data_IF_400198674301
#
_entry.id   IF_400198674301
#
_cell.length_a   1.000
_cell.length_b   1.000
_cell.length_c   1.000
_cell.angle_alpha   90.00
_cell.angle_beta   90.00
_cell.angle_gamma   90.00
#
_symmetry.space_group_name_H-M   'P 1'
#
loop_
_entity.id
_entity.type
_entity.pdbx_description
1 polymer ?
#
# COMPACT_ATOMS: atom_id res chain seq x y z
N UNK A 1 2.49 3.92 -14.04
CA UNK A 1 2.58 4.92 -12.87
C UNK A 1 2.18 5.86 -13.17
N UNK A 2 1.10 6.37 -11.91
CA UNK A 2 0.80 7.80 -11.42
C UNK A 2 0.69 7.52 -9.95
N UNK A 3 0.93 9.35 -9.80
CA UNK A 3 1.08 9.81 -8.23
C UNK A 3 -0.12 10.34 -7.39
N UNK A 4 -0.45 9.87 -6.62
CA UNK A 4 -1.27 10.40 -5.21
C UNK A 4 -1.01 11.71 -5.39
N UNK A 5 -1.98 12.82 -5.59
CA UNK A 5 -1.75 14.57 -5.18
C UNK A 5 -1.02 14.48 -3.55
N UNK A 6 -1.54 13.38 -2.97
CA UNK A 6 -1.26 13.94 -1.12
C UNK A 6 -0.31 13.11 -0.84
N UNK A 7 -0.55 11.88 -1.14
CA UNK A 7 0.79 10.93 -1.02
C UNK A 7 1.79 10.78 -1.38
N UNK A 8 3.04 11.90 -1.47
CA UNK A 8 4.10 12.03 -2.54
C UNK A 8 4.91 10.98 -3.17
N UNK A 9 4.73 9.77 -1.76
CA UNK A 9 5.99 8.59 -1.82
C UNK A 9 5.72 7.55 -2.42
N UNK A 10 3.98 7.40 -2.74
CA UNK A 10 3.22 6.38 -2.65
C UNK A 10 2.81 6.67 -4.59
N UNK A 11 2.59 5.11 -5.34
CA UNK A 11 2.55 5.61 -6.59
C UNK A 11 1.19 4.39 -6.68
N UNK A 12 0.36 4.39 -7.98
CA UNK A 12 -0.25 3.18 -7.99
C UNK A 12 -0.03 3.20 -10.02
N UNK A 13 -0.52 1.93 -10.67
CA UNK A 13 -0.16 1.31 -11.90
C UNK A 13 -1.54 2.33 -12.57
N UNK A 14 -1.69 3.56 -12.89
CA UNK A 14 -2.80 3.97 -13.89
C UNK A 14 -3.34 2.85 -15.11
N UNK A 15 -2.54 1.36 -15.43
CA UNK A 15 -3.21 1.17 -16.10
C UNK A 15 -4.09 -0.05 -15.70
N UNK A 16 -4.11 -0.56 -14.27
CA UNK A 16 -5.09 -1.08 -13.51
C UNK A 16 -6.15 -0.02 -13.26
N UNK A 17 -6.44 0.96 -13.27
CA UNK A 17 -7.66 1.68 -13.04
C UNK A 17 -7.98 1.86 -14.22
N UNK A 18 -7.03 2.19 -15.24
CA UNK A 18 -8.06 2.99 -17.14
C UNK A 18 -8.34 1.59 -17.61
N UNK A 19 -7.12 0.50 -17.55
CA UNK A 19 -7.73 -0.87 -18.19
C UNK A 19 -8.31 -1.95 -17.40
N UNK A 20 -8.26 -2.05 -16.47
CA UNK A 20 -8.25 -3.70 -15.82
C UNK A 20 -9.35 -2.96 -15.52
N UNK A 21 -10.12 -1.97 -14.36
CA UNK A 21 -11.04 -1.26 -13.84
C UNK A 21 -11.84 -0.41 -14.90
N UNK A 22 -11.50 -0.43 -16.32
CA UNK A 22 -12.01 0.24 -17.14
C UNK A 22 -12.90 1.75 -17.00
N UNK A 23 -11.50 2.79 -16.08
CA UNK A 23 -11.56 3.98 -15.30
C UNK A 23 -13.21 3.68 -14.05
N UNK A 24 -13.67 2.84 -14.16
CA UNK A 24 -14.70 2.57 -12.90
C UNK A 24 -14.13 2.83 -11.44
N UNK A 25 -13.37 3.43 -10.99
CA UNK A 25 -12.53 3.40 -9.74
C UNK A 25 -11.98 4.55 -9.57
N UNK A 26 -11.97 5.57 -7.99
CA UNK A 26 -11.32 6.59 -8.10
C UNK A 26 -10.23 5.95 -7.04
N UNK A 27 -9.07 6.14 -6.89
CA UNK A 27 -7.89 5.99 -5.85
C UNK A 27 -7.69 7.25 -4.86
N UNK A 28 -7.89 6.96 -4.00
CA UNK A 28 -6.95 8.13 -3.04
C UNK A 28 -5.97 7.57 -2.07
N UNK A 29 -5.21 8.33 -1.57
CA UNK A 29 -4.37 8.31 -0.33
C UNK A 29 -4.24 9.18 0.71
N UNK A 30 -3.88 9.05 1.72
CA UNK A 30 -3.06 9.92 3.03
C UNK A 30 -2.24 9.45 4.00
N UNK A 31 -1.48 10.18 4.37
CA UNK A 31 -0.71 9.62 5.42
C UNK A 31 -1.92 10.20 6.74
N UNK A 32 -1.82 8.80 7.69
CA UNK A 32 -1.81 8.72 8.62
C UNK A 32 -1.07 9.17 10.09
N UNK A 33 -1.71 8.91 11.09
CA UNK A 33 -0.66 8.84 12.41
C UNK A 33 -0.66 7.98 12.79
N UNK A 34 1.30 7.55 13.02
CA UNK A 34 1.67 6.17 13.26
C UNK A 34 0.95 5.88 14.84
N UNK A 35 0.46 6.56 15.79
CA UNK A 35 -0.52 5.99 16.47
C UNK A 35 -1.77 4.93 16.30
N UNK A 36 -1.93 5.26 15.09
CA UNK A 36 -3.08 4.17 14.67
C UNK A 36 -2.32 3.08 14.04
N UNK A 37 -1.27 2.93 14.02
CA UNK A 37 -0.30 1.71 13.65
C UNK A 37 -0.99 0.04 14.48
N UNK A 38 -1.59 -0.80 13.56
CA UNK A 38 -1.61 -2.24 14.45
C UNK A 38 -0.31 -2.90 14.89
N UNK A 39 -0.62 -3.25 16.11
CA UNK A 39 0.61 -3.70 16.12
C UNK A 39 1.93 -4.83 14.78
N UNK A 40 2.95 -4.06 14.76
CA UNK A 40 3.86 -4.46 13.83
C UNK A 40 3.84 -6.53 13.77
N UNK A 41 3.91 -7.30 12.39
CA UNK A 41 4.10 -8.93 12.39
C UNK A 41 5.52 -9.07 12.94
N UNK A 42 5.17 -10.28 13.28
CA UNK A 42 6.86 -10.68 13.72
C UNK A 42 7.54 -10.81 13.21
N UNK A 43 9.12 -10.88 13.87
CA UNK A 43 10.02 -10.35 12.16
C UNK A 43 10.37 -9.51 12.09
N UNK A 44 9.18 -8.26 11.57
CA UNK A 44 9.38 -7.12 11.22
C UNK A 44 9.34 -6.17 12.20
N UNK A 45 9.57 -4.85 11.09
CA UNK A 45 9.52 -3.33 11.64
C UNK A 45 9.12 -2.58 10.97
N UNK A 46 8.25 -1.87 11.43
CA UNK A 46 7.57 -0.43 10.40
C UNK A 46 8.62 0.59 9.69
N UNK A 47 8.38 0.38 8.84
CA UNK A 47 9.88 2.28 8.20
C UNK A 47 8.92 3.15 7.45
N UNK A 48 9.34 4.34 8.11
CA UNK A 48 8.57 5.25 7.20
C UNK A 48 7.13 5.39 7.93
N UNK A 49 6.62 6.34 6.84
CA UNK A 49 5.32 6.76 6.93
C UNK A 49 3.97 5.69 7.08
N UNK A 50 2.91 5.88 7.50
CA UNK A 50 1.65 4.86 7.44
C UNK A 50 0.68 5.91 6.66
N UNK A 51 0.61 5.11 5.37
CA UNK A 51 -0.33 5.70 4.81
C UNK A 51 -2.16 4.86 4.72
N UNK A 52 -3.12 5.57 4.45
CA UNK A 52 -4.72 4.97 4.38
C UNK A 52 -4.86 5.26 3.05
N UNK A 53 -4.84 3.76 2.00
CA UNK A 53 -5.47 3.72 0.59
C UNK A 53 -6.99 3.46 0.55
N UNK A 54 -7.48 4.35 -0.19
CA UNK A 54 -8.59 4.00 -0.32
C UNK A 54 -9.33 4.42 -1.87
N UNK A 55 -10.65 3.41 -2.41
CA UNK A 55 -11.03 3.55 -3.71
C UNK A 55 -12.19 3.91 -3.53
N UNK A 56 -12.93 4.56 -4.61
CA UNK A 56 -14.56 4.04 -4.42
C UNK A 56 -14.63 3.88 -6.37
N UNK A 57 -15.99 3.66 -6.35
CA UNK A 57 -16.53 3.03 -7.38
C UNK A 57 -16.87 1.50 -7.26
N UNK A 58 -16.32 0.67 -6.32
CA UNK A 58 -16.35 -0.74 -5.99
C UNK A 58 -16.62 -0.88 -4.58
N UNK A 59 -17.24 -1.68 -4.03
CA UNK A 59 -16.94 -2.13 -2.60
C UNK A 59 -15.67 -2.00 -2.09
N UNK A 60 -15.23 -1.72 -1.03
CA UNK A 60 -14.01 -1.72 -0.02
C UNK A 60 -13.84 -2.13 0.94
N UNK A 61 -12.32 -2.04 1.85
CA UNK A 61 -12.35 -2.20 3.35
C UNK A 61 -12.45 -3.66 3.75
N UNK A 62 -13.13 -4.46 4.07
CA UNK A 62 -13.39 -5.23 4.45
C UNK A 62 -13.40 -6.42 3.47
N UNK A 63 -13.82 -6.09 1.88
CA UNK A 63 -13.85 -6.97 1.01
C UNK A 63 -12.78 -6.70 -0.28
N UNK A 64 -12.61 -7.67 -0.52
CA UNK A 64 -11.26 -7.62 -1.50
C UNK A 64 -11.83 -6.79 -2.49
N UNK A 65 -10.56 -6.28 -3.40
CA UNK A 65 -10.87 -5.48 -4.92
C UNK A 65 -11.27 -7.15 -5.51
N UNK A 66 -12.20 -6.61 -6.83
CA UNK A 66 -12.37 -7.70 -7.78
C UNK A 66 -10.79 -8.21 -8.88
N UNK A 67 -10.14 -7.36 -8.51
CA UNK A 67 -8.50 -7.43 -9.36
C UNK A 67 -7.48 -6.65 -8.08
N UNK A 68 -6.55 -7.39 -8.10
CA UNK A 68 -5.59 -6.53 -7.17
C UNK A 68 -4.97 -5.06 -8.14
N UNK A 69 -4.44 -3.78 -7.20
CA UNK A 69 -3.88 -3.15 -7.78
C UNK A 69 -2.35 -2.97 -7.35
N UNK A 70 -1.69 -2.67 -8.74
CA UNK A 70 -0.37 -2.73 -8.31
C UNK A 70 0.10 -1.31 -7.52
N UNK A 71 0.62 -0.89 -6.22
CA UNK A 71 1.14 0.35 -5.66
C UNK A 71 2.96 -0.26 -5.20
N UNK A 72 3.53 1.13 -5.23
CA UNK A 72 4.96 1.51 -5.18
C UNK A 72 4.90 2.62 -4.24
N UNK A 73 6.00 2.11 -3.24
CA UNK A 73 6.29 2.95 -2.58
C UNK A 73 7.92 3.39 -2.54
N UNK A 74 7.78 4.72 -2.67
CA UNK A 74 9.33 5.08 -2.90
C UNK A 74 9.91 5.33 -1.30
N UNK A 75 11.17 4.71 -1.00
CA UNK A 75 12.04 4.32 0.39
C UNK A 75 12.22 5.53 0.56
N UNK A 76 13.22 6.36 1.84
CA UNK A 76 13.48 7.44 2.02
C UNK A 76 14.75 7.15 2.71
N UNK A 77 14.89 5.78 2.95
CA UNK A 77 16.65 5.08 3.82
C UNK A 77 17.22 4.46 2.96
N UNK A 78 18.41 4.43 2.94
CA UNK A 78 19.41 3.64 2.46
C UNK A 78 19.08 1.41 3.27
N UNK A 79 18.50 2.03 4.12
CA UNK A 79 18.01 0.32 5.02
C UNK A 79 16.93 -0.38 4.36
N UNK A 80 16.43 0.36 3.56
CA UNK A 80 15.23 -0.15 2.52
C UNK A 80 15.53 -1.10 1.13
N UNK A 81 16.88 -1.29 1.16
CA UNK A 81 17.36 -2.93 0.46
C UNK A 81 16.78 -4.33 0.81
N UNK A 82 16.03 -4.61 2.01
CA UNK A 82 15.52 -5.57 2.26
C UNK A 82 14.11 -5.18 2.67
N UNK A 83 13.46 -4.04 2.39
CA UNK A 83 11.72 -3.64 2.46
C UNK A 83 10.98 -3.97 2.06
N UNK A 84 9.56 -4.54 2.21
CA UNK A 84 8.51 -5.24 2.07
C UNK A 84 7.34 -4.31 1.92
N UNK A 85 6.12 -4.27 1.69
CA UNK A 85 5.02 -3.46 1.79
C UNK A 85 4.03 -4.32 2.15
N UNK A 86 3.84 -4.12 3.77
CA UNK A 86 2.88 -4.01 4.48
C UNK A 86 1.15 -4.02 4.07
N UNK A 87 0.04 -4.45 4.23
CA UNK A 87 -1.23 -3.53 4.42
C UNK A 87 -2.09 -4.67 5.13
N UNK A 88 -2.51 -3.17 5.76
CA UNK A 88 -3.37 -3.79 7.10
C UNK A 88 -4.49 -3.43 6.77
N UNK A 89 -5.72 -4.62 6.70
CA UNK A 89 -7.30 -4.07 6.39
C UNK A 89 -7.67 -5.45 7.67
N UNK A 90 -9.12 -4.95 7.54
CA UNK A 90 -10.10 -6.00 8.27
C UNK A 90 -10.26 -5.19 9.45
N UNK A 91 -10.86 -5.93 10.60
CA UNK A 91 -11.91 -5.47 12.07
C UNK A 91 -11.58 -6.29 13.14
N UNK A 92 -10.79 -6.38 13.74
CA UNK A 92 -9.73 -5.42 13.63
C UNK A 92 -8.40 -5.10 12.75
N UNK A 93 -7.36 -3.87 12.14
CA UNK A 93 -6.97 -4.20 11.66
C UNK A 93 -5.42 -5.03 11.77
N UNK A 94 -5.46 -5.88 10.75
CA UNK A 94 -3.96 -6.76 10.59
C UNK A 94 -3.01 -6.37 9.60
N UNK A 95 -1.95 -6.62 9.93
CA UNK A 95 -0.90 -6.64 8.95
C UNK A 95 -0.91 -8.16 8.34
N UNK A 96 -0.77 -7.31 7.00
CA UNK A 96 -0.57 -8.18 6.02
C UNK A 96 1.35 -8.15 5.25
N UNK A 97 2.06 -8.70 5.37
CA UNK A 97 3.40 -8.50 4.20
C UNK A 97 3.15 -9.54 3.09
N UNK A 98 3.00 -8.24 1.98
CA UNK A 98 2.75 -8.58 0.90
C UNK A 98 3.96 -9.08 -0.25
N UNK A 99 3.81 -10.30 -1.13
CA UNK A 99 5.10 -10.46 -2.35
C UNK A 99 5.12 -9.42 -2.85
N UNK A 100 6.81 -8.79 -2.62
CA UNK A 100 7.23 -7.43 -2.82
C UNK A 100 8.21 -7.68 -3.88
N UNK A 101 8.07 -6.77 -5.01
CA UNK A 101 9.50 -6.77 -5.84
C UNK A 101 10.03 -5.18 -6.31
N UNK A 102 11.17 -5.19 -6.68
CA UNK A 102 11.59 -4.29 -6.77
C UNK A 102 11.61 -3.20 -8.34
N UNK A 103 11.18 -2.38 -8.53
CA UNK A 103 11.78 -1.47 -9.65
C UNK A 103 12.12 -0.43 -9.78
N UNK A 104 13.43 -0.10 -10.01
CA UNK A 104 14.68 0.56 -10.12
C UNK A 104 14.75 1.43 -8.88
N UNK A 105 13.68 2.37 -8.07
CA UNK A 105 14.20 2.89 -7.36
C UNK A 105 12.71 2.81 -5.97
N UNK A 106 11.99 2.25 -6.36
CA UNK A 106 10.38 2.06 -5.90
C UNK A 106 10.35 0.33 -5.38
N UNK A 107 9.75 0.15 -4.49
CA UNK A 107 9.49 -0.86 -3.68
C UNK A 107 8.22 -1.59 -3.89
N UNK A 108 7.34 -2.32 -4.88
CA UNK A 108 5.64 -2.56 -5.36
C UNK A 108 5.01 -3.58 -4.71
N UNK A 109 3.98 -3.59 -4.69
CA UNK A 109 3.07 -4.77 -3.99
C UNK A 109 1.86 -4.77 -5.11
N UNK A 110 1.08 -5.80 -4.72
CA UNK A 110 -0.50 -5.77 -5.39
C UNK A 110 -1.54 -5.65 -3.95
N UNK A 111 -1.79 -4.59 -4.09
CA UNK A 111 -2.66 -4.61 -3.05
C UNK A 111 -4.41 -4.91 -3.72
N UNK A 112 -4.92 -5.83 -2.54
CA UNK A 112 -5.98 -6.54 -2.32
C UNK A 112 -7.20 -5.88 -2.13
N UNK A 113 -7.09 -5.38 -1.00
CA UNK A 113 -7.81 -4.35 -0.26
C UNK A 113 -7.64 -2.92 -0.10
N UNK A 114 -8.26 -2.00 0.44
CA UNK A 114 -8.47 -0.79 1.24
C UNK A 114 -7.90 -1.24 2.39
N UNK A 115 -6.90 -0.04 2.88
CA UNK A 115 -6.39 0.33 4.19
C UNK A 115 -4.76 0.11 4.16
N UNK A 116 -4.22 0.42 5.46
CA UNK A 116 -3.13 0.95 5.63
C UNK A 116 -1.83 0.61 4.77
N UNK A 117 -0.97 0.91 4.32
CA UNK A 117 -0.19 0.70 3.79
C UNK A 117 0.87 1.22 4.71
N UNK A 118 2.14 0.55 4.64
CA UNK A 118 3.83 0.79 5.27
C UNK A 118 4.73 -0.08 4.25
N UNK A 119 5.86 0.45 4.63
CA UNK A 119 7.24 -0.31 4.52
C UNK A 119 7.82 -1.12 5.53
N UNK A 120 8.28 -2.32 5.58
CA UNK A 120 8.56 -2.85 6.67
C UNK A 120 10.03 -3.78 6.40
N UNK A 121 10.93 -3.51 7.08
CA UNK A 121 12.04 -4.44 7.24
C UNK A 121 12.20 -5.91 8.15
N UNK A 122 12.61 -6.89 7.63
CA UNK A 122 13.03 -8.27 8.20
C UNK A 122 13.82 -6.89 9.62
N UNK A 123 13.77 -7.93 10.80
CA UNK A 123 15.08 -7.54 11.81
C UNK A 123 16.23 -8.13 12.39
#
# INVERSE_FOLDING_TARGET
MAQYPVCSNVTFDSADVVVTYQDAIDLYCREVAEALEPAAPAGYKQRGPLYDVYVFGIESGLIPYPYPITHCVRPRDKQVESAVIGLAYGAPREWRILPTVRFGAVVCAELTHAGFVSLFTPR
#
